data_IF_950213583503
#
_entry.id   IF_950213583503
#
_cell.length_a   1.000
_cell.length_b   1.000
_cell.length_c   1.000
_cell.angle_alpha   90.00
_cell.angle_beta   90.00
_cell.angle_gamma   90.00
#
_symmetry.space_group_name_H-M   'P 1'
#
loop_
_entity.id
_entity.type
_entity.pdbx_description
1 polymer ?
#
# COMPACT_ATOMS: atom_id res chain seq x y z
N UNK A 1 5.54 3.73 -3.15
CA UNK A 1 4.54 4.86 -2.27
C UNK A 1 4.74 6.34 -2.57
N UNK A 2 5.78 6.95 -1.72
CA UNK A 2 6.05 8.46 -2.06
C UNK A 2 7.00 8.61 -2.86
N UNK A 3 7.51 8.04 -4.02
CA UNK A 3 7.75 8.74 -5.41
C UNK A 3 6.67 8.45 -6.00
N UNK A 4 6.05 7.76 -6.15
CA UNK A 4 4.59 7.49 -6.79
C UNK A 4 3.64 9.08 -6.39
N UNK A 5 3.36 9.20 -5.06
CA UNK A 5 2.95 10.31 -4.49
C UNK A 5 3.79 11.50 -5.39
N UNK A 6 4.67 11.72 -5.10
CA UNK A 6 5.63 12.68 -5.74
C UNK A 6 5.52 12.85 -7.69
N UNK A 7 5.93 11.51 -7.83
CA UNK A 7 5.15 11.77 -9.62
C UNK A 7 3.39 12.29 -9.78
N UNK A 8 3.13 11.97 -8.97
CA UNK A 8 1.40 12.38 -9.09
C UNK A 8 1.42 13.67 -8.81
N UNK A 9 1.84 14.61 -7.91
CA UNK A 9 1.73 15.86 -7.43
C UNK A 9 2.55 16.93 -7.78
N UNK A 10 3.99 16.61 -8.11
CA UNK A 10 5.42 17.70 -8.56
C UNK A 10 5.75 16.81 -9.56
N UNK A 11 5.37 15.77 -10.50
CA UNK A 11 5.93 15.39 -11.24
C UNK A 11 7.57 14.76 -11.70
N UNK A 12 7.21 14.50 -12.85
CA UNK A 12 8.93 13.54 -12.62
C UNK A 12 10.00 13.80 -12.89
N UNK A 13 10.23 15.47 -13.29
CA UNK A 13 11.33 16.62 -13.48
C UNK A 13 11.38 17.15 -12.03
N UNK A 14 10.97 17.02 -10.73
CA UNK A 14 11.12 17.51 -9.19
C UNK A 14 11.78 16.84 -8.66
N UNK A 15 12.61 17.82 -8.19
CA UNK A 15 14.23 17.08 -7.45
C UNK A 15 13.66 15.89 -6.45
N UNK A 16 12.49 16.72 -5.55
CA UNK A 16 11.94 15.55 -4.64
C UNK A 16 11.38 14.08 -4.57
N UNK A 17 10.79 13.93 -6.42
CA UNK A 17 10.63 13.05 -7.51
C UNK A 17 11.81 12.16 -7.42
N UNK A 18 12.87 12.95 -8.05
CA UNK A 18 14.09 12.22 -8.07
C UNK A 18 14.83 11.56 -6.86
N UNK A 19 14.99 12.65 -5.49
CA UNK A 19 15.56 12.24 -4.23
C UNK A 19 14.51 10.90 -4.16
N UNK A 20 13.44 10.70 -3.81
CA UNK A 20 12.48 9.75 -3.84
C UNK A 20 12.54 8.59 -4.45
N UNK A 21 13.09 8.47 -5.93
CA UNK A 21 13.57 7.48 -6.88
C UNK A 21 14.47 6.50 -6.32
N UNK A 22 15.41 7.32 -5.46
CA UNK A 22 16.30 6.40 -4.78
C UNK A 22 16.38 5.26 -3.96
N UNK A 23 14.99 5.26 -3.07
CA UNK A 23 13.82 4.08 -3.32
C UNK A 23 15.17 3.67 -1.36
N UNK A 24 15.50 2.69 -1.69
CA UNK A 24 15.86 1.60 -0.50
C UNK A 24 17.26 2.32 0.00
N UNK A 25 18.14 3.18 -0.57
CA UNK A 25 19.22 3.47 -0.49
C UNK A 25 19.12 4.89 0.38
N UNK A 26 17.68 5.22 0.75
CA UNK A 26 17.14 6.29 1.32
C UNK A 26 16.46 5.52 3.05
N UNK A 27 16.97 6.32 4.31
CA UNK A 27 16.08 5.97 5.71
C UNK A 27 14.90 6.29 5.61
N UNK A 28 14.51 5.51 6.17
CA UNK A 28 12.89 5.62 6.46
C UNK A 28 12.26 7.10 6.70
N UNK A 29 13.23 7.29 7.66
CA UNK A 29 12.51 8.70 8.09
C UNK A 29 13.05 10.02 7.37
N UNK A 30 14.11 9.85 7.05
CA UNK A 30 14.06 10.77 5.30
C UNK A 30 12.88 10.44 3.84
N UNK A 31 12.56 9.51 3.68
CA UNK A 31 11.26 9.49 2.78
C UNK A 31 10.12 9.78 3.61
N UNK A 32 9.86 9.53 4.78
CA UNK A 32 8.72 10.14 5.31
C UNK A 32 8.81 11.90 5.14
N UNK A 33 9.94 12.56 5.80
CA UNK A 33 9.91 13.50 5.69
C UNK A 33 10.38 14.69 4.43
N UNK A 34 10.85 13.40 3.45
CA UNK A 34 10.57 13.99 1.98
C UNK A 34 9.11 14.25 1.61
N UNK A 35 8.61 12.57 1.94
CA UNK A 35 6.60 12.82 1.67
C UNK A 35 5.75 14.03 2.01
N UNK A 36 6.36 14.85 2.86
CA UNK A 36 5.72 15.69 3.98
C UNK A 36 6.04 16.97 3.03
N UNK A 37 6.88 17.07 2.19
CA UNK A 37 8.00 18.53 1.50
C UNK A 37 6.92 18.42 0.14
N UNK A 38 6.00 17.18 -0.17
CA UNK A 38 5.73 17.30 -2.07
C UNK A 38 4.71 18.51 -2.20
N UNK A 39 4.90 19.31 -3.05
CA UNK A 39 4.20 20.52 -3.39
C UNK A 39 2.86 20.08 -4.09
N UNK A 40 1.40 21.18 -4.11
CA UNK A 40 0.37 20.65 -4.91
C UNK A 40 -0.31 19.91 -4.38
N UNK A 41 0.06 19.10 -2.84
CA UNK A 41 -0.74 18.29 -2.43
C UNK A 41 -2.60 18.55 -2.69
N UNK A 42 -3.21 17.85 -3.05
CA UNK A 42 -4.91 17.75 -2.49
C UNK A 42 -5.04 16.17 -2.11
N UNK A 43 -5.79 16.80 -1.15
CA UNK A 43 -6.58 15.02 -0.46
C UNK A 43 -7.31 14.91 -1.15
N UNK A 44 -8.18 15.25 -1.99
CA UNK A 44 -8.78 14.68 -2.56
C UNK A 44 -9.01 13.98 -4.09
N UNK A 45 -7.67 14.50 -4.81
CA UNK A 45 -7.30 13.67 -5.83
C UNK A 45 -6.29 12.62 -4.92
N UNK A 46 -5.36 12.88 -3.56
CA UNK A 46 -4.94 11.85 -3.39
C UNK A 46 -5.92 10.20 -2.72
N UNK A 47 -7.38 10.76 -2.49
CA UNK A 47 -8.05 9.87 -2.12
C UNK A 47 -8.87 9.40 -3.33
N UNK A 48 -8.40 9.75 -4.53
CA UNK A 48 -8.84 9.04 -6.07
C UNK A 48 -7.77 7.63 -5.83
N UNK A 49 -6.52 8.06 -5.80
CA UNK A 49 -5.76 7.48 -6.42
C UNK A 49 -4.29 6.52 -5.21
N UNK A 50 -5.00 6.79 -3.98
CA UNK A 50 -3.73 6.29 -3.22
C UNK A 50 -4.26 4.57 -2.83
N UNK A 51 -4.93 4.25 -3.33
CA UNK A 51 -5.39 2.77 -3.12
C UNK A 51 -4.66 2.30 -4.12
N UNK A 52 -5.16 2.46 -5.51
CA UNK A 52 -4.21 2.28 -6.69
C UNK A 52 -2.65 2.15 -6.65
N UNK A 53 -2.18 2.56 -6.30
CA UNK A 53 -0.99 3.09 -6.03
C UNK A 53 -0.35 2.26 -5.03
N UNK A 54 -0.95 2.31 -4.21
CA UNK A 54 -0.83 1.12 -2.80
C UNK A 54 -0.65 -0.32 -3.11
N UNK A 55 -2.04 -0.53 -3.61
CA UNK A 55 -1.88 -1.85 -3.98
C UNK A 55 -0.91 -2.58 -5.35
N UNK A 56 -0.64 -1.68 -6.86
CA UNK A 56 0.55 -1.68 -7.09
C UNK A 56 1.76 -2.13 -6.74
N UNK A 57 2.09 -1.00 -5.50
CA UNK A 57 3.42 -1.06 -4.80
C UNK A 57 3.42 -2.80 -3.92
N UNK A 58 2.50 -3.04 -3.68
CA UNK A 58 2.15 -4.82 -2.81
C UNK A 58 2.36 -5.35 -4.00
N UNK A 59 1.83 -5.36 -4.91
CA UNK A 59 1.83 -6.29 -6.56
C UNK A 59 3.66 -6.36 -6.40
N UNK A 60 3.98 -5.47 -6.76
CA UNK A 60 5.49 -5.38 -7.26
C UNK A 60 6.58 -5.97 -6.00
N UNK A 61 6.16 -5.26 -5.28
CA UNK A 61 6.28 -6.07 -3.63
C UNK A 61 6.64 -7.80 -3.39
N UNK A 62 5.34 -8.18 -3.38
CA UNK A 62 5.12 -9.73 -3.29
C UNK A 62 5.12 -10.58 -4.72
N UNK A 63 5.35 -9.78 -6.15
CA UNK A 63 5.85 -10.42 -7.39
C UNK A 63 7.15 -10.85 -7.60
N UNK A 64 8.56 -10.08 -6.90
CA UNK A 64 9.48 -9.98 -7.01
C UNK A 64 10.16 -11.28 -6.20
N UNK A 65 9.42 -11.02 -4.56
CA UNK A 65 10.04 -11.92 -4.19
C UNK A 65 9.30 -13.10 -3.68
N UNK A 66 10.12 -14.04 -4.12
CA UNK A 66 9.13 -15.68 -4.10
C UNK A 66 9.07 -15.76 -2.11
N UNK A 67 9.23 -15.62 -1.42
CA UNK A 67 9.26 -15.98 0.12
C UNK A 67 8.07 -15.18 0.32
N UNK A 68 8.18 -13.65 0.11
CA UNK A 68 7.13 -13.10 0.72
C UNK A 68 5.70 -13.32 -0.58
N UNK A 69 5.86 -13.72 -1.91
CA UNK A 69 4.55 -14.09 -2.57
C UNK A 69 4.04 -15.31 -1.80
N UNK A 70 4.87 -16.37 -1.19
CA UNK A 70 4.53 -17.48 -0.94
C UNK A 70 3.35 -17.28 0.67
N UNK A 71 3.98 -16.84 1.40
CA UNK A 71 3.36 -15.88 2.13
C UNK A 71 2.05 -15.35 2.17
N UNK A 72 1.83 -14.37 1.79
CA UNK A 72 0.98 -13.78 1.28
C UNK A 72 0.05 -14.88 0.11
N UNK A 73 0.04 -15.59 -0.44
CA UNK A 73 -0.58 -17.08 -1.17
C UNK A 73 -1.09 -17.91 -0.06
N UNK A 74 -0.65 -18.31 0.94
CA UNK A 74 -1.04 -18.75 2.03
C UNK A 74 -2.11 -18.50 3.02
N UNK A 75 -2.49 -17.34 3.18
CA UNK A 75 -3.54 -16.77 3.44
C UNK A 75 -4.88 -16.99 2.66
N UNK A 76 -4.75 -17.44 1.69
CA UNK A 76 -5.86 -17.91 0.88
C UNK A 76 -6.84 -17.58 0.80
N UNK A 77 -7.42 -17.10 1.23
CA UNK A 77 -9.27 -16.68 0.61
C UNK A 77 -9.81 -15.72 2.02
N UNK A 78 -8.74 -15.92 3.66
CA UNK A 78 -8.71 -15.45 4.51
C UNK A 78 -9.59 -13.50 3.89
N UNK A 79 -9.94 -12.98 5.07
CA UNK A 79 -9.33 -11.12 4.90
C UNK A 79 -8.47 -11.13 5.61
N UNK A 80 -7.26 -9.70 5.08
CA UNK A 80 -6.62 -9.40 5.89
C UNK A 80 -7.12 -7.88 6.36
N UNK A 81 -6.56 -7.66 7.75
CA UNK A 81 -6.71 -6.38 8.21
C UNK A 81 -5.63 -5.96 9.15
N UNK A 82 -5.33 -4.70 8.87
CA UNK A 82 -4.55 -3.66 9.48
C UNK A 82 -5.15 -3.72 10.73
N UNK A 83 -5.10 -3.71 11.94
CA UNK A 83 -5.37 -3.77 13.41
C UNK A 83 -4.76 -2.56 13.72
N UNK A 84 -4.53 -1.51 13.28
CA UNK A 84 -4.12 -0.35 14.08
C UNK A 84 -4.88 0.70 14.74
N UNK A 85 -5.08 0.80 15.97
CA UNK A 85 -6.09 2.04 16.48
C UNK A 85 -6.04 2.83 16.03
N UNK A 86 -4.67 3.49 15.83
CA UNK A 86 -4.29 4.87 15.12
C UNK A 86 -4.66 5.26 13.82
N UNK A 87 -5.05 4.26 12.70
CA UNK A 87 -5.31 4.10 11.03
C UNK A 87 -6.73 4.18 11.31
N UNK A 88 -7.62 4.63 10.55
CA UNK A 88 -9.18 4.59 10.00
C UNK A 88 -8.81 4.14 8.29
N UNK A 89 -7.57 5.06 7.95
CA UNK A 89 -7.57 4.81 6.42
C UNK A 89 -7.32 3.51 5.96
N UNK A 90 -5.80 3.21 6.58
CA UNK A 90 -5.69 2.07 6.15
C UNK A 90 -5.66 1.24 6.69
N UNK A 91 -5.76 1.16 8.66
CA UNK A 91 -6.33 0.41 9.40
C UNK A 91 -7.66 0.12 9.51
N UNK A 92 -7.87 -0.51 10.32
CA UNK A 92 -9.50 -0.37 11.26
C UNK A 92 -9.73 0.41 12.31
N UNK A 93 -8.95 1.08 12.46
CA UNK A 93 -8.71 1.75 13.84
C UNK A 93 -9.20 1.29 15.26
N UNK A 94 -9.21 0.02 15.24
CA UNK A 94 -9.10 -1.03 16.29
C UNK A 94 -7.83 -1.80 16.62
N UNK A 95 -7.26 -2.07 17.78
CA UNK A 95 -6.36 -2.94 18.18
C UNK A 95 -6.57 -4.49 17.92
N UNK A 96 -5.84 -5.18 17.50
CA UNK A 96 -6.63 -6.49 17.21
C UNK A 96 -7.67 -7.52 18.18
N UNK A 97 -7.35 -7.29 18.96
CA UNK A 97 -8.41 -7.67 20.38
C UNK A 97 -9.44 -7.18 20.07
N UNK A 98 -9.84 -6.03 19.85
CA UNK A 98 -11.36 -5.22 19.79
C UNK A 98 -11.69 -5.21 18.37
N UNK A 99 -10.95 -5.74 17.25
CA UNK A 99 -11.34 -5.46 15.62
C UNK A 99 -12.63 -6.35 15.30
N UNK A 100 -12.86 -7.39 15.87
CA UNK A 100 -13.64 -8.15 15.06
C UNK A 100 -15.34 -7.91 15.61
N UNK A 101 -14.67 -7.45 17.01
CA UNK A 101 -16.33 -6.95 17.46
C UNK A 101 -16.86 -5.85 17.44
N UNK A 102 -16.08 -4.80 16.68
CA UNK A 102 -16.32 -3.69 16.49
C UNK A 102 -16.30 -3.49 14.49
N UNK A 103 -17.04 -4.08 14.02
CA UNK A 103 -16.71 -4.53 12.62
C UNK A 103 -17.30 -3.79 12.40
N UNK A 104 -18.79 -3.29 12.31
CA UNK A 104 -19.46 -1.95 12.09
C UNK A 104 -18.69 -0.24 11.96
N UNK A 105 -17.98 -0.44 12.78
CA UNK A 105 -17.09 1.26 13.27
C UNK A 105 -15.94 1.69 12.28
N UNK A 106 -15.61 0.03 11.91
CA UNK A 106 -14.57 0.01 11.20
C UNK A 106 -14.16 1.32 10.12
N UNK A 107 -12.67 1.66 9.94
CA UNK A 107 -12.09 2.45 8.99
C UNK A 107 -11.88 1.84 8.11
N UNK A 108 -11.41 2.18 6.91
CA UNK A 108 -11.95 1.52 5.69
C UNK A 108 -10.42 0.36 5.02
N UNK A 109 -9.72 0.41 6.14
CA UNK A 109 -8.59 -1.28 5.84
C UNK A 109 -8.22 -1.06 4.48
N UNK A 110 -7.69 0.09 3.65
CA UNK A 110 -7.24 0.19 2.59
C UNK A 110 -5.82 -0.47 2.03
N UNK A 111 -4.99 -0.81 3.23
CA UNK A 111 -3.56 -1.73 3.46
C UNK A 111 -4.37 -3.50 3.09
N UNK A 112 -4.98 -4.01 4.25
CA UNK A 112 -6.07 -5.11 4.17
C UNK A 112 -6.18 -5.70 2.41
N UNK A 113 -7.11 -4.35 2.02
CA UNK A 113 -7.91 -4.79 0.81
C UNK A 113 -6.87 -4.47 -0.48
N UNK A 114 -5.27 -3.69 -0.34
CA UNK A 114 -4.56 -3.55 -1.35
C UNK A 114 -3.80 -4.71 -1.56
N UNK A 115 -3.79 -5.51 -0.14
CA UNK A 115 -2.83 -6.68 -0.20
C UNK A 115 -3.58 -7.55 -0.72
N UNK A 116 -4.70 -7.94 -0.31
CA UNK A 116 -5.69 -9.15 -1.01
C UNK A 116 -6.14 -9.06 -2.77
N UNK A 117 -6.13 -7.64 -3.27
CA UNK A 117 -6.29 -6.75 -4.89
C UNK A 117 -4.86 -8.05 -5.16
N UNK A 118 -3.60 -7.88 -4.43
CA UNK A 118 -2.21 -8.48 -4.81
C UNK A 118 -2.07 -9.20 -4.88
N UNK A 119 -2.89 -10.31 -4.11
CA UNK A 119 -2.90 -12.00 -4.15
C UNK A 119 -4.15 -12.33 -4.90
N UNK A 120 -5.01 -12.10 -5.50
CA UNK A 120 -5.60 -12.24 -6.49
C UNK A 120 -4.75 -11.82 -7.54
N UNK A 121 -4.17 -10.66 -7.80
CA UNK A 121 -3.46 -10.84 -9.00
C UNK A 121 -2.42 -11.85 -9.32
N UNK A 122 -1.75 -12.01 -8.26
CA UNK A 122 -0.42 -13.10 -8.08
C UNK A 122 -1.54 -14.49 -9.08
N UNK A 123 -2.52 -14.95 -8.36
CA UNK A 123 -3.13 -15.92 -8.34
C UNK A 123 -3.36 -16.44 -10.01
N UNK A 124 -4.27 -15.02 -10.91
CA UNK A 124 -4.46 -14.94 -11.39
C UNK A 124 -3.14 -15.42 -12.75
N UNK A 125 -2.35 -14.66 -12.51
CA UNK A 125 -1.26 -14.92 -13.24
C UNK A 125 -0.72 -15.69 -13.05
N UNK A 126 -0.30 -16.76 -11.94
CA UNK A 126 -0.32 -18.23 -11.95
C UNK A 126 -1.11 -18.81 -12.75
N UNK A 127 -2.22 -18.94 -12.77
CA UNK A 127 -3.14 -19.62 -13.17
C UNK A 127 -3.23 -19.36 -14.84
N UNK A 128 -2.83 -18.57 -15.55
CA UNK A 128 -2.31 -18.17 -17.07
C UNK A 128 -1.07 -18.44 -17.57
N UNK A 129 -0.29 -18.78 -16.95
CA UNK A 129 0.99 -19.34 -17.07
C UNK A 129 0.75 -20.65 -17.47
N UNK A 130 -0.12 -21.69 -16.82
CA UNK A 130 -0.01 -22.88 -16.60
C UNK A 130 -1.29 -23.32 -18.34
N UNK A 131 -1.45 -22.28 -18.65
CA UNK A 131 -2.33 -22.58 -20.44
C UNK A 131 -0.98 -22.53 -21.10
#
# INVERSE_FOLDING_TARGET
MMHRKALLFAGPTHPITQELQKGWKLHPRVIRDLGRKIPNFSQEVWEQHRFAIVAEGSYLKFSQNKDLKQKLLATGNQELVEASPRDRIWGVGFAAKNANVNRSEWGLNLLGKALMEARSRLVKKAAGEKE
#
